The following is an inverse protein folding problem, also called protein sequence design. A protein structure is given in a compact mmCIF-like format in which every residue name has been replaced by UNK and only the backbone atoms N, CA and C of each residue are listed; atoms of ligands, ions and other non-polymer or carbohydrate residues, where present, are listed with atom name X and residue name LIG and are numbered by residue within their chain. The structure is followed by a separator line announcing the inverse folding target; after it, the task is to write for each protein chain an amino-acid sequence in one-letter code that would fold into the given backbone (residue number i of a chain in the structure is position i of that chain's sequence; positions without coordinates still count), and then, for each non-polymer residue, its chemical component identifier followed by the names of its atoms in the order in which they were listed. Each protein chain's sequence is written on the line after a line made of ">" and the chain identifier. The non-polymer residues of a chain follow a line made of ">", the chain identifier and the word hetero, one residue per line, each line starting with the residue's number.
data_IF_222836646511
#
_entry.id   IF_222836646511
#
_cell.length_a   1.000
_cell.length_b   1.000
_cell.length_c   1.000
_cell.angle_alpha   90.00
_cell.angle_beta   90.00
_cell.angle_gamma   90.00
#
_symmetry.space_group_name_H-M   'P 1'
#
loop_
_entity.id
_entity.type
_entity.pdbx_description
1 polymer ?
#
# COMPACT_ATOMS: atom_id res chain seq x y z
N UNK A 1 -12.69 3.29 4.31
CA UNK A 1 -11.29 3.89 4.08
C UNK A 1 -10.20 2.87 3.60
N UNK A 2 -9.03 4.02 3.28
CA UNK A 2 -8.20 2.93 2.76
C UNK A 2 -7.00 2.35 3.87
N UNK A 3 -6.60 1.14 3.69
CA UNK A 3 -5.75 0.31 4.02
C UNK A 3 -4.65 0.98 4.09
N UNK A 4 -3.40 1.49 4.82
CA UNK A 4 -2.63 1.86 5.18
C UNK A 4 -1.55 1.18 6.31
N UNK A 5 -0.24 0.90 5.71
CA UNK A 5 0.56 0.51 6.46
C UNK A 5 2.15 1.33 6.49
N UNK A 6 2.29 1.98 7.61
CA UNK A 6 3.45 2.79 7.52
C UNK A 6 4.81 2.31 7.48
N UNK A 7 6.05 2.58 7.24
CA UNK A 7 7.05 1.68 7.29
C UNK A 7 8.29 2.51 7.71
N UNK A 8 9.33 2.18 7.86
CA UNK A 8 10.43 3.45 8.57
C UNK A 8 11.45 2.90 6.95
N UNK A 9 12.14 4.73 7.14
CA UNK A 9 13.04 4.61 5.61
C UNK A 9 13.86 3.59 4.95
N UNK A 10 14.08 2.93 6.20
CA UNK A 10 15.22 1.58 6.15
C UNK A 10 14.35 0.40 5.38
N UNK A 11 13.23 0.50 5.51
CA UNK A 11 12.34 -0.36 5.00
C UNK A 11 11.98 -0.69 3.26
N UNK A 12 12.22 -1.71 2.66
CA UNK A 12 11.59 -1.35 1.24
C UNK A 12 10.88 -2.50 0.64
N UNK A 13 9.97 -2.51 1.51
CA UNK A 13 9.07 -3.71 1.87
C UNK A 13 7.79 -3.81 2.92
N UNK A 14 6.45 -3.95 2.41
CA UNK A 14 5.36 -4.15 3.46
C UNK A 14 4.34 -4.89 3.08
N UNK A 15 3.86 -5.70 4.20
CA UNK A 15 3.09 -6.56 4.23
C UNK A 15 1.68 -6.15 4.19
N UNK A 16 0.19 -6.12 3.37
CA UNK A 16 -1.25 -5.76 3.57
C UNK A 16 -1.27 -7.23 3.98
N UNK A 17 -2.22 -7.07 5.23
CA UNK A 17 -2.82 -8.56 5.61
C UNK A 17 -4.25 -8.48 5.52
N UNK A 18 -5.04 -9.53 6.01
CA UNK A 18 -6.72 -9.56 5.91
C UNK A 18 -7.88 -8.27 4.63
N UNK A 19 -6.60 -8.46 3.66
CA UNK A 19 -7.32 -8.34 2.50
C UNK A 19 -8.72 -9.40 2.40
N UNK A 20 -10.00 -9.06 1.85
CA UNK A 20 -10.77 -9.58 0.85
C UNK A 20 -9.85 -10.48 0.02
N UNK A 21 -10.58 -12.06 -0.10
CA UNK A 21 -10.51 -12.89 -1.32
C UNK A 21 -11.21 -12.20 -2.41
N UNK A 22 -10.77 -12.84 -3.09
CA UNK A 22 -11.14 -12.53 -4.94
C UNK A 22 -11.34 -11.32 -5.38
N UNK A 23 -10.76 -9.42 -4.70
CA UNK A 23 -11.08 -8.72 -4.50
C UNK A 23 -9.88 -7.61 -5.55
N UNK A 24 -10.41 -7.05 -6.10
CA UNK A 24 -9.18 -6.41 -6.69
C UNK A 24 -8.93 -5.14 -6.06
N UNK A 25 -7.79 -5.11 -5.48
CA UNK A 25 -7.40 -3.83 -4.99
C UNK A 25 -5.99 -2.81 -6.11
N UNK A 26 -6.03 -1.37 -5.72
CA UNK A 26 -5.10 -0.43 -6.06
C UNK A 26 -4.02 -0.18 -4.98
N UNK A 27 -2.91 -0.59 -5.37
CA UNK A 27 -1.33 0.36 -4.88
C UNK A 27 -0.77 1.10 -4.95
N UNK A 28 -0.30 2.21 -3.96
CA UNK A 28 0.51 3.22 -4.31
C UNK A 28 1.17 3.39 -3.16
N UNK A 29 2.10 3.75 -3.37
CA UNK A 29 3.36 3.78 -1.94
C UNK A 29 3.43 5.82 -2.20
N UNK A 30 3.89 6.21 -1.24
CA UNK A 30 4.33 7.49 -0.99
C UNK A 30 5.53 7.64 0.27
N UNK A 31 6.26 8.57 -0.09
CA UNK A 31 7.36 8.91 0.92
C UNK A 31 6.64 9.99 1.61
N UNK A 32 6.50 9.77 3.07
CA UNK A 32 6.02 11.24 4.36
C UNK A 32 7.67 11.56 4.78
N UNK A 33 7.39 12.92 5.37
CA UNK A 33 8.14 13.16 6.74
C UNK A 33 6.94 13.93 7.32
N UNK A 34 7.55 14.84 8.59
CA UNK A 34 7.00 15.68 9.58
C UNK A 34 6.03 17.25 8.94
N UNK A 35 6.91 17.26 7.52
CA UNK A 35 5.82 18.48 7.04
C UNK A 35 4.74 17.92 5.87
N UNK A 36 4.64 16.65 5.87
CA UNK A 36 3.50 15.56 4.68
C UNK A 36 4.23 14.61 4.14
N UNK A 37 3.08 14.21 2.92
CA UNK A 37 3.92 12.95 1.97
C UNK A 37 3.92 13.60 0.59
N UNK A 38 5.27 13.11 0.00
CA UNK A 38 4.75 13.86 -1.46
C UNK A 38 4.29 12.69 -2.49
N UNK A 39 4.13 13.09 -3.83
CA UNK A 39 3.12 12.46 -4.59
C UNK A 39 3.57 10.99 -4.51
N UNK A 40 2.10 10.27 -4.95
CA UNK A 40 2.51 8.87 -5.27
C UNK A 40 3.56 8.27 -6.28
N UNK A 41 4.00 7.16 -5.83
CA UNK A 41 4.20 6.25 -7.22
C UNK A 41 2.95 5.94 -8.55
N UNK A 42 3.33 5.57 -9.06
CA UNK A 42 2.61 5.01 -10.37
C UNK A 42 1.61 3.48 -9.50
N UNK A 43 0.68 4.01 -10.02
CA UNK A 43 -0.85 2.53 -9.46
C UNK A 43 -0.46 1.26 -9.88
N UNK A 44 -0.03 0.43 -8.81
CA UNK A 44 -0.32 -0.97 -9.43
C UNK A 44 -2.00 -1.76 -8.88
N UNK A 45 -2.10 -2.76 -10.35
CA UNK A 45 -3.73 -2.99 -9.95
C UNK A 45 -3.08 -4.32 -9.64
N UNK A 46 -3.82 -4.57 -8.95
CA UNK A 46 -3.64 -6.45 -8.42
C UNK A 46 -4.59 -7.07 -7.48
N UNK A 47 -5.39 -8.37 -7.76
CA UNK A 47 -6.37 -8.89 -7.20
C UNK A 47 -5.49 -10.24 -6.33
N UNK A 48 -5.99 -10.26 -5.23
CA UNK A 48 -6.13 -11.29 -4.01
C UNK A 48 -6.56 -12.90 -4.73
N UNK A 49 -6.40 -13.63 -3.87
CA UNK A 49 -6.52 -15.08 -4.45
C UNK A 49 -7.88 -15.39 -4.02
N UNK A 50 -8.30 -15.99 -4.61
CA UNK A 50 -9.82 -17.19 -4.25
C UNK A 50 -9.69 -17.55 -2.93
N UNK A 51 -10.83 -17.61 -2.57
CA UNK A 51 -10.37 -18.21 -0.99
C UNK A 51 -10.29 -20.09 -1.32
#
# INVERSE_FOLDING_TARGET
>A
AAHRVQVTSQEYSARLENLLPDTQYFVEVRACNSAGCGPPSDMIETFTKKA
#
